data_IF_671334747527
#
_entry.id   IF_671334747527
#
_cell.length_a   1.000
_cell.length_b   1.000
_cell.length_c   1.000
_cell.angle_alpha   90.00
_cell.angle_beta   90.00
_cell.angle_gamma   90.00
#
_symmetry.space_group_name_H-M   'P 1'
#
loop_
_entity.id
_entity.type
_entity.pdbx_description
1 polymer ?
#
# COMPACT_ATOMS: atom_id res chain seq x y z
N UNK A 1 -13.17 23.44 22.59
CA UNK A 1 -11.81 23.11 22.88
C UNK A 1 -11.47 21.30 22.66
N UNK A 2 -12.26 20.91 23.17
CA UNK A 2 -12.02 19.28 22.64
C UNK A 2 -12.13 18.75 21.39
N UNK A 3 -13.22 19.42 21.23
CA UNK A 3 -13.23 18.66 19.51
C UNK A 3 -12.05 19.38 18.17
N UNK A 4 -11.98 20.27 18.68
CA UNK A 4 -10.83 21.14 17.19
C UNK A 4 -9.35 20.02 18.00
N UNK A 5 -9.13 19.73 19.57
CA UNK A 5 -8.58 18.96 19.54
C UNK A 5 -8.16 17.40 19.07
N UNK A 6 -9.60 16.44 18.78
CA UNK A 6 -9.37 15.34 18.40
C UNK A 6 -9.46 15.67 16.71
N UNK A 7 -10.10 16.59 15.90
CA UNK A 7 -9.89 16.91 14.88
C UNK A 7 -8.35 16.73 13.85
N UNK A 8 -7.79 17.38 14.94
CA UNK A 8 -6.08 18.02 14.67
C UNK A 8 -4.88 16.84 14.84
N UNK A 9 -5.36 16.11 16.14
CA UNK A 9 -4.99 14.38 16.03
C UNK A 9 -5.29 13.87 15.05
N UNK A 10 -6.65 13.46 14.57
CA UNK A 10 -6.86 12.67 13.55
C UNK A 10 -6.26 13.14 12.28
N UNK A 11 -5.98 14.33 11.78
CA UNK A 11 -5.56 14.81 10.77
C UNK A 11 -3.87 14.52 10.96
N UNK A 12 -3.31 14.53 11.80
CA UNK A 12 -1.88 14.57 12.20
C UNK A 12 -1.47 12.87 12.13
N UNK A 13 -2.54 12.22 12.68
CA UNK A 13 -2.19 10.48 12.19
C UNK A 13 -2.07 10.09 11.54
N UNK A 14 -3.64 10.43 10.55
CA UNK A 14 -3.49 10.08 8.83
C UNK A 14 -2.17 10.31 8.23
N UNK A 15 -1.75 11.33 7.95
CA UNK A 15 -0.89 11.98 7.27
C UNK A 15 0.82 11.68 8.13
N UNK A 16 0.70 11.93 9.61
CA UNK A 16 2.08 11.17 10.08
C UNK A 16 2.30 9.57 10.24
N UNK A 17 1.21 8.73 9.82
CA UNK A 17 1.94 7.52 9.74
C UNK A 17 2.35 7.39 8.47
N UNK A 18 1.65 7.29 7.30
CA UNK A 18 1.75 6.93 5.94
C UNK A 18 3.40 7.76 5.66
N UNK A 19 3.51 8.99 6.29
CA UNK A 19 4.82 9.96 5.92
C UNK A 19 5.83 9.52 6.47
N UNK A 20 5.72 9.02 7.80
CA UNK A 20 6.61 8.24 8.63
C UNK A 20 7.28 6.55 7.84
N UNK A 21 5.89 6.14 7.63
CA UNK A 21 5.88 4.66 6.83
C UNK A 21 7.00 5.18 5.43
N UNK A 22 6.70 5.94 4.72
CA UNK A 22 7.43 6.07 3.56
C UNK A 22 8.53 7.12 3.78
N UNK A 23 8.90 7.42 4.51
CA UNK A 23 10.34 7.59 4.55
C UNK A 23 11.05 6.95 5.82
N UNK A 24 10.53 5.69 6.53
CA UNK A 24 11.42 4.31 7.06
C UNK A 24 11.88 3.51 5.90
N UNK A 25 10.56 3.27 4.92
CA UNK A 25 10.99 2.54 3.39
C UNK A 25 11.73 3.30 2.70
N UNK A 26 11.75 4.63 2.27
CA UNK A 26 12.56 4.68 1.69
C UNK A 26 14.04 4.65 1.89
N UNK A 27 14.14 4.88 3.04
CA UNK A 27 15.38 5.28 3.37
C UNK A 27 16.12 3.70 4.18
N UNK A 28 15.86 2.59 4.25
CA UNK A 28 16.09 1.45 4.35
C UNK A 28 16.35 0.90 2.58
N UNK A 29 15.79 1.17 1.53
CA UNK A 29 15.65 1.24 0.14
C UNK A 29 17.04 1.72 -0.44
N UNK A 30 17.08 2.91 0.20
CA UNK A 30 18.64 4.04 0.24
C UNK A 30 19.76 2.96 0.43
N UNK A 31 19.73 2.94 1.36
CA UNK A 31 20.49 2.30 2.15
C UNK A 31 21.14 0.63 1.86
N UNK A 32 20.31 -0.22 1.39
CA UNK A 32 20.20 -1.57 0.78
C UNK A 32 20.66 -0.82 -0.98
N UNK A 33 21.10 0.32 -1.32
CA UNK A 33 21.13 0.93 -2.67
C UNK A 33 22.37 0.69 -2.43
N UNK A 34 22.83 1.82 -1.60
CA UNK A 34 24.32 1.97 -1.30
C UNK A 34 25.20 0.86 -1.17
N UNK A 35 24.72 -0.46 -0.19
CA UNK A 35 25.36 -1.24 -0.06
C UNK A 35 25.62 -2.05 -1.27
N UNK A 36 24.55 -1.93 -1.99
CA UNK A 36 24.96 -2.83 -2.99
C UNK A 36 25.96 -1.99 -4.26
N UNK A 37 25.55 -1.20 -4.55
CA UNK A 37 26.94 -0.44 -4.62
C UNK A 37 28.10 -0.48 -4.41
N UNK A 38 28.82 0.05 -3.01
CA UNK A 38 29.75 -0.66 -2.38
C UNK A 38 30.30 -1.74 -2.44
N UNK A 39 29.38 -2.87 -2.21
CA UNK A 39 29.86 -4.55 -2.72
C UNK A 39 30.15 -4.34 -3.80
N UNK A 40 29.45 -4.07 -5.13
CA UNK A 40 29.36 -4.28 -6.78
C UNK A 40 31.06 -3.29 -6.86
N UNK A 41 31.83 -2.11 -5.67
CA UNK A 41 32.69 -1.81 -6.06
C UNK A 41 33.95 -2.10 -5.43
N UNK A 42 33.73 -3.58 -4.71
CA UNK A 42 34.39 -4.16 -3.81
C UNK A 42 34.97 -5.41 -4.28
N UNK A 43 33.63 -5.88 -5.55
CA UNK A 43 34.38 -7.01 -6.91
C UNK A 43 33.17 -8.24 -5.82
N UNK A 44 31.96 -8.07 -5.01
CA UNK A 44 31.62 -8.93 -4.06
C UNK A 44 30.03 -9.07 -4.76
N UNK A 45 29.68 -10.43 -5.42
CA UNK A 45 28.20 -10.85 -5.69
C UNK A 45 27.58 -10.91 -4.58
N UNK A 46 26.58 -9.24 -4.51
CA UNK A 46 25.11 -9.44 -4.30
C UNK A 46 24.54 -10.67 -4.57
N UNK A 47 23.54 -11.66 -3.55
CA UNK A 47 22.54 -11.93 -3.68
C UNK A 47 21.38 -11.16 -4.54
N UNK A 48 21.00 -11.03 -5.80
CA UNK A 48 19.96 -10.22 -5.83
C UNK A 48 18.60 -10.86 -5.43
N UNK A 49 17.68 -9.88 -4.64
CA UNK A 49 16.91 -10.44 -3.53
C UNK A 49 15.73 -10.78 -4.84
N UNK A 50 15.09 -11.65 -5.48
CA UNK A 50 14.52 -12.31 -6.61
C UNK A 50 12.66 -11.04 -6.78
N UNK A 51 13.51 -10.47 -7.59
CA UNK A 51 12.76 -9.52 -8.02
C UNK A 51 11.35 -9.92 -8.81
N UNK A 52 10.47 -9.73 -7.42
CA UNK A 52 8.92 -9.68 -7.98
C UNK A 52 8.38 -9.56 -9.85
N UNK A 53 8.26 -10.86 -10.09
CA UNK A 53 7.95 -10.62 -11.31
C UNK A 53 6.56 -9.92 -11.59
N UNK A 54 6.52 -8.88 -12.56
CA UNK A 54 5.66 -7.82 -12.45
C UNK A 54 4.06 -8.35 -12.35
N UNK A 55 3.66 -9.54 -12.91
CA UNK A 55 2.42 -10.05 -12.00
C UNK A 55 2.50 -10.27 -10.91
N UNK A 56 3.61 -11.00 -10.17
CA UNK A 56 3.30 -11.02 -8.48
C UNK A 56 3.49 -9.92 -7.90
N UNK A 57 4.21 -8.93 -8.63
CA UNK A 57 3.82 -7.40 -7.46
C UNK A 57 2.42 -6.44 -7.37
N UNK A 58 1.91 -6.78 -8.79
CA UNK A 58 0.38 -6.12 -9.13
C UNK A 58 -0.21 -6.80 -7.86
N UNK A 59 -0.90 -8.21 -8.32
CA UNK A 59 -1.33 -9.28 -7.32
C UNK A 59 -1.07 -8.60 -5.85
N UNK A 60 -0.04 -9.00 -5.29
CA UNK A 60 0.63 -7.94 -3.86
C UNK A 60 -0.69 -6.71 -3.20
N UNK A 61 -0.04 -6.30 -4.56
CA UNK A 61 -0.93 -4.90 -4.16
C UNK A 61 -2.08 -4.82 -3.95
N UNK A 62 -2.98 -5.83 -5.37
CA UNK A 62 -3.80 -5.33 -5.01
C UNK A 62 -4.73 -6.03 -4.01
N UNK A 63 -3.83 -7.30 -3.53
CA UNK A 63 -4.50 -7.91 -1.99
C UNK A 63 -4.48 -7.16 -1.01
N UNK A 64 -3.14 -6.23 -0.68
CA UNK A 64 -3.06 -5.33 0.15
C UNK A 64 -3.95 -4.50 0.23
N UNK A 65 -4.36 -3.57 -1.13
CA UNK A 65 -5.37 -2.63 -1.14
C UNK A 65 -6.86 -3.37 -0.65
N UNK A 66 -7.04 -4.61 -1.50
CA UNK A 66 -8.78 -4.80 -0.85
C UNK A 66 -8.92 -5.08 0.26
N UNK A 67 -7.85 -5.59 0.76
CA UNK A 67 -7.95 -5.96 2.01
C UNK A 67 -7.93 -4.89 3.23
N UNK A 68 -6.87 -3.67 2.95
CA UNK A 68 -6.88 -2.82 3.89
C UNK A 68 -8.70 -1.75 3.36
N UNK A 69 -9.05 -1.72 2.06
CA UNK A 69 -9.85 -1.13 2.02
C UNK A 69 -11.62 -2.40 2.70
N UNK A 70 -11.34 -3.29 2.75
CA UNK A 70 -12.64 -4.13 3.23
C UNK A 70 -12.40 -4.06 5.01
N UNK A 71 -11.41 -3.52 5.41
CA UNK A 71 -10.97 -3.40 7.12
C UNK A 71 -11.32 -2.33 6.83
N UNK A 72 -11.04 -1.19 6.66
CA UNK A 72 -11.74 0.42 6.94
C UNK A 72 -13.09 0.57 6.52
N UNK A 73 -13.56 0.13 5.84
CA UNK A 73 -14.86 0.13 5.18
C UNK A 73 -15.71 -0.77 6.53
N UNK A 74 -15.20 -2.08 6.74
CA UNK A 74 -16.21 -2.28 7.57
C UNK A 74 -16.28 -2.16 9.17
N UNK A 75 -14.74 -1.51 9.24
CA UNK A 75 -14.47 -0.72 10.53
C UNK A 75 -15.51 0.57 11.26
N UNK A 76 -15.35 1.50 10.21
CA UNK A 76 -16.35 2.65 10.23
C UNK A 76 -17.68 2.51 10.21
N UNK A 77 -18.33 0.88 9.14
CA UNK A 77 -19.57 0.42 8.72
C UNK A 77 -19.84 0.25 10.68
N UNK A 78 -19.04 -0.75 10.97
CA UNK A 78 -19.43 -0.66 12.69
C UNK A 78 -19.60 0.66 13.56
N UNK A 79 -19.33 1.16 13.13
CA UNK A 79 -18.87 2.99 14.12
C UNK A 79 -20.26 3.41 13.45
N UNK A 80 -20.88 3.32 11.89
CA UNK A 80 -21.93 3.87 11.53
C UNK A 80 -22.89 3.55 12.93
N UNK A 81 -23.12 2.49 13.28
CA UNK A 81 -24.17 2.03 14.04
C UNK A 81 -25.06 2.63 15.17
N UNK A 82 -23.44 3.43 15.70
CA UNK A 82 -24.03 4.33 17.06
C UNK A 82 -23.91 6.04 16.60
N UNK A 83 -23.01 6.15 15.56
CA UNK A 83 -23.05 7.71 14.85
C UNK A 83 -22.96 7.28 13.51
N UNK A 84 -24.20 7.59 12.86
CA UNK A 84 -24.65 7.48 11.42
C UNK A 84 -23.67 8.68 10.43
N UNK A 85 -23.22 9.06 10.98
CA UNK A 85 -22.38 10.36 10.06
C UNK A 85 -20.65 9.42 9.23
N UNK A 86 -20.95 8.38 10.85
CA UNK A 86 -18.96 7.68 9.77
C UNK A 86 -19.51 6.87 8.71
N UNK A 87 -20.60 6.89 8.16
CA UNK A 87 -21.18 6.40 6.69
C UNK A 87 -19.99 7.27 5.74
N UNK A 88 -19.81 8.27 5.83
CA UNK A 88 -19.32 9.00 5.00
C UNK A 88 -18.05 9.18 5.02
N UNK A 89 -17.10 8.31 6.03
CA UNK A 89 -16.09 7.79 6.13
C UNK A 89 -16.10 6.61 5.37
N UNK A 90 -16.98 5.56 6.01
CA UNK A 90 -17.20 4.06 5.04
C UNK A 90 -16.78 3.96 3.60
N UNK A 91 -17.78 4.73 3.12
CA UNK A 91 -17.50 5.15 1.87
C UNK A 91 -16.40 5.70 1.10
N UNK A 92 -15.43 5.98 1.96
CA UNK A 92 -13.68 6.72 1.23
C UNK A 92 -13.26 4.81 1.22
N UNK A 93 -13.57 4.01 1.57
CA UNK A 93 -12.75 2.47 1.42
C UNK A 93 -13.48 1.95 0.35
N UNK A 94 -14.26 2.60 -0.48
CA UNK A 94 -14.59 1.89 -1.67
C UNK A 94 -13.46 2.14 -2.74
N UNK A 95 -12.90 3.82 -2.62
CA UNK A 95 -11.54 4.09 -3.16
C UNK A 95 -10.28 3.03 -3.31
N UNK A 96 -9.55 2.49 -2.42
CA UNK A 96 -8.73 2.09 -2.23
C UNK A 96 -9.14 -0.05 -2.36
N UNK A 97 -10.65 -0.02 -2.50
CA UNK A 97 -11.02 -0.98 -3.20
C UNK A 97 -11.32 -1.62 -4.54
N UNK A 98 -11.67 -0.26 -4.67
CA UNK A 98 -11.00 -0.48 -6.62
C UNK A 98 -10.32 -0.01 -7.28
N UNK A 99 -9.23 0.26 -6.75
CA UNK A 99 -7.82 0.41 -6.85
C UNK A 99 -7.13 -1.34 -6.82
N UNK A 100 -7.72 -1.40 -5.79
CA UNK A 100 -7.18 -2.85 -5.37
C UNK A 100 -8.01 -3.87 -6.22
N UNK A 101 -8.81 -3.87 -6.96
CA UNK A 101 -9.41 -4.81 -8.02
C UNK A 101 -8.89 -3.95 -9.41
N UNK A 102 -8.25 -3.00 -9.44
CA UNK A 102 -8.10 -2.69 -10.68
C UNK A 102 -6.09 -3.57 -10.94
N UNK A 103 -5.77 -3.49 -10.07
CA UNK A 103 -4.34 -4.63 -9.89
C UNK A 103 -4.32 -5.87 -10.12
N UNK A 104 -5.27 -5.72 -9.80
CA UNK A 104 -5.78 -7.79 -9.77
C UNK A 104 -6.23 -8.04 -11.58
N UNK A 105 -6.98 -6.85 -12.02
CA UNK A 105 -6.99 -7.22 -13.65
C UNK A 105 -5.82 -6.81 -14.66
N UNK A 106 -5.03 -5.85 -13.82
CA UNK A 106 -4.06 -5.96 -14.36
C UNK A 106 -2.75 -6.77 -14.33
N UNK A 107 -2.91 -7.34 -13.38
CA UNK A 107 -2.04 -8.66 -13.12
C UNK A 107 -2.58 -10.05 -13.86
N UNK A 108 -3.48 -9.99 -14.40
CA UNK A 108 -4.69 -11.17 -15.49
C UNK A 108 -3.72 -10.64 -16.96
N UNK A 109 -4.30 -9.05 -16.99
CA UNK A 109 -4.07 -8.96 -18.45
C UNK A 109 -2.42 -9.58 -18.95
N UNK A 110 -1.56 -8.64 -18.02
CA UNK A 110 0.23 -8.93 -18.12
C UNK A 110 0.04 -10.60 -18.32
N UNK A 111 -0.37 -11.31 -16.90
CA UNK A 111 -0.28 -12.83 -17.49
C UNK A 111 -0.89 -13.43 -18.79
N UNK A 112 -1.51 -12.83 -19.38
CA UNK A 112 -2.09 -13.37 -20.44
C UNK A 112 -1.26 -12.98 -21.41
N UNK A 113 -0.95 -11.24 -22.08
CA UNK A 113 0.13 -10.81 -22.70
C UNK A 113 1.51 -11.68 -22.75
N UNK A 114 2.26 -11.94 -21.77
CA UNK A 114 2.99 -13.18 -21.59
C UNK A 114 2.80 -14.21 -22.04
N UNK A 115 1.65 -14.71 -22.00
CA UNK A 115 1.66 -16.43 -23.04
C UNK A 115 1.13 -16.13 -24.26
N UNK A 116 0.78 -14.91 -24.81
CA UNK A 116 0.44 -14.90 -26.22
C UNK A 116 1.99 -14.31 -27.17
N UNK A 117 2.80 -14.31 -26.17
CA UNK A 117 4.56 -13.85 -27.11
C UNK A 117 5.48 -14.88 -26.72
N UNK A 118 5.16 -15.99 -26.45
CA UNK A 118 5.75 -17.16 -26.13
C UNK A 118 5.21 -18.38 -27.19
#
# INVERSE_FOLDING_TARGET
MGDNMVGLAAVIMIFGIPMAAMYTYYRVRKLRTEERLAAIARGVSVPMEPELSHPARSRRAGILLVSGAIGYTLTFALIARHEPDAWVAAFFGLIPLAIGLGYFVDAVLVRRDLRASS
#
